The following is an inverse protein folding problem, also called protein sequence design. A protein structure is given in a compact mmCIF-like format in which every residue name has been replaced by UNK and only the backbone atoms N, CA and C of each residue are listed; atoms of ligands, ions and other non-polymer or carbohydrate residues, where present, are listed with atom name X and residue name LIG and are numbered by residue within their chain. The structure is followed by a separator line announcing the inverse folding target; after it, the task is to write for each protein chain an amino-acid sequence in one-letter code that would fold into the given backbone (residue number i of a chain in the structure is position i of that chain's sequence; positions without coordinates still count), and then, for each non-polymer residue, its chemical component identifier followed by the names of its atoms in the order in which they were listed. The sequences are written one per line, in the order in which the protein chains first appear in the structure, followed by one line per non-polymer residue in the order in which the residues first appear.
data_IF_752939609906
#
_entry.id   IF_752939609906
#
_cell.length_a   1.000
_cell.length_b   1.000
_cell.length_c   1.000
_cell.angle_alpha   90.00
_cell.angle_beta   90.00
_cell.angle_gamma   90.00
#
_symmetry.space_group_name_H-M   'P 1'
#
loop_
_entity.id
_entity.type
_entity.pdbx_description
1 polymer ?
#
# COMPACT_ATOMS: atom_id res chain seq x y z
N UNK A 1 15.32 -20.72 -44.36
CA UNK A 1 15.41 -19.95 -43.17
C UNK A 1 14.06 -19.70 -42.43
N UNK A 2 14.03 -20.18 -40.67
CA UNK A 2 12.96 -20.22 -39.99
C UNK A 2 12.94 -18.94 -39.47
N UNK A 3 10.97 -18.33 -39.56
CA UNK A 3 10.65 -17.35 -38.79
C UNK A 3 10.98 -16.96 -37.68
N UNK A 4 11.92 -15.72 -37.14
CA UNK A 4 12.20 -15.20 -35.58
C UNK A 4 11.16 -15.00 -34.59
N UNK A 5 10.53 -16.01 -34.05
CA UNK A 5 9.32 -15.52 -33.15
C UNK A 5 9.59 -14.13 -32.40
N UNK A 6 9.03 -12.87 -32.36
CA UNK A 6 10.11 -11.57 -31.71
C UNK A 6 9.28 -12.29 -30.25
N UNK A 7 9.59 -11.61 -29.27
CA UNK A 7 9.24 -11.69 -27.79
C UNK A 7 8.73 -10.44 -27.48
N UNK A 8 7.42 -11.03 -27.21
CA UNK A 8 6.23 -9.92 -26.67
C UNK A 8 6.50 -9.45 -25.50
N UNK A 9 6.51 -8.30 -25.61
CA UNK A 9 6.65 -6.91 -24.40
C UNK A 9 6.02 -7.29 -23.09
N UNK A 10 6.64 -6.66 -22.13
CA UNK A 10 5.81 -6.75 -20.76
C UNK A 10 3.98 -6.07 -20.51
N UNK A 11 4.32 -4.95 -21.14
CA UNK A 11 3.14 -3.82 -21.27
C UNK A 11 2.11 -4.97 -22.34
N UNK A 12 2.69 -5.63 -23.63
CA UNK A 12 1.95 -6.66 -24.24
C UNK A 12 1.50 -7.54 -23.56
N UNK A 13 1.83 -8.45 -22.04
CA UNK A 13 1.44 -9.35 -21.71
C UNK A 13 0.70 -9.12 -20.73
N UNK A 14 0.54 -7.66 -20.33
CA UNK A 14 -0.15 -7.37 -18.99
C UNK A 14 -1.80 -7.12 -19.84
N UNK A 15 -1.54 -6.36 -20.99
CA UNK A 15 -2.63 -6.23 -21.71
C UNK A 15 -3.71 -7.04 -22.47
N UNK A 16 -2.56 -8.21 -22.55
CA UNK A 16 -3.72 -9.82 -23.02
C UNK A 16 -3.95 -10.57 -22.18
N UNK A 17 -3.87 -10.00 -20.67
CA UNK A 17 -3.90 -10.35 -19.26
C UNK A 17 -5.43 -9.63 -19.26
N UNK A 18 -5.77 -8.04 -18.75
CA UNK A 18 -6.87 -7.59 -19.00
C UNK A 18 -7.94 -7.83 -19.81
N UNK A 19 -7.47 -8.27 -21.29
CA UNK A 19 -8.20 -9.09 -22.22
C UNK A 19 -9.03 -10.00 -21.87
N UNK A 20 -8.53 -10.69 -21.22
CA UNK A 20 -9.21 -12.45 -20.65
C UNK A 20 -10.54 -12.42 -19.83
N UNK A 21 -11.29 -11.64 -20.33
CA UNK A 21 -13.15 -11.61 -19.76
C UNK A 21 -12.93 -13.04 -21.09
N UNK A 22 -13.56 -13.86 -20.16
CA UNK A 22 -13.85 -15.35 -20.82
C UNK A 22 -14.79 -15.19 -22.04
N UNK A 23 -15.27 -15.55 -23.45
CA UNK A 23 -15.94 -15.93 -23.85
C UNK A 23 -16.79 -16.75 -23.12
N UNK A 24 -18.33 -16.05 -23.34
CA UNK A 24 -19.60 -16.22 -23.00
C UNK A 24 -20.11 -16.85 -23.81
N UNK A 25 -19.52 -18.62 -23.66
CA UNK A 25 -20.42 -19.42 -24.69
C UNK A 25 -22.06 -19.29 -24.11
N UNK A 26 -22.87 -19.03 -24.97
CA UNK A 26 -24.17 -19.25 -24.93
C UNK A 26 -24.53 -20.23 -24.37
N UNK A 27 -23.98 -20.76 -23.11
CA UNK A 27 -24.92 -22.33 -22.49
C UNK A 27 -25.78 -21.71 -21.41
N UNK A 28 -26.89 -22.62 -21.42
CA UNK A 28 -28.15 -21.78 -20.19
C UNK A 28 -27.61 -22.91 -18.96
N UNK A 29 -27.31 -21.61 -18.15
CA UNK A 29 -26.77 -21.69 -16.67
C UNK A 29 -27.88 -21.27 -15.95
N UNK A 30 -28.11 -21.78 -14.48
CA UNK A 30 -29.58 -21.31 -14.25
C UNK A 30 -28.61 -19.90 -13.49
N UNK A 31 -29.51 -19.22 -13.76
CA UNK A 31 -29.16 -17.66 -12.98
C UNK A 31 -28.76 -17.60 -11.67
N UNK A 32 -28.23 -17.69 -11.06
CA UNK A 32 -27.87 -17.65 -9.21
C UNK A 32 -28.75 -16.52 -8.79
N UNK A 33 -29.65 -17.55 -8.28
CA UNK A 33 -30.60 -17.15 -7.03
C UNK A 33 -29.93 -16.04 -6.71
N UNK A 34 -30.57 -14.89 -6.14
CA UNK A 34 -30.37 -13.91 -5.19
C UNK A 34 -29.76 -14.43 -3.70
N UNK A 35 -28.83 -15.06 -3.36
CA UNK A 35 -28.24 -15.40 -1.93
C UNK A 35 -28.58 -14.64 -1.31
N UNK A 36 -29.16 -14.45 -0.23
CA UNK A 36 -29.13 -13.21 0.65
C UNK A 36 -27.84 -12.74 1.18
N UNK A 37 -27.68 -11.03 1.01
CA UNK A 37 -26.57 -10.75 1.37
C UNK A 37 -26.23 -10.33 2.71
N UNK A 38 -26.79 -11.46 3.87
CA UNK A 38 -27.01 -11.31 5.18
C UNK A 38 -25.42 -11.89 5.44
N UNK A 39 -24.40 -10.90 4.90
CA UNK A 39 -23.56 -10.56 5.42
C UNK A 39 -23.64 -9.53 6.37
N UNK A 40 -24.40 -9.98 7.41
CA UNK A 40 -24.56 -9.23 8.66
C UNK A 40 -23.50 -8.27 8.62
N UNK A 41 -23.75 -6.93 8.61
CA UNK A 41 -22.34 -6.06 9.07
C UNK A 41 -21.57 -5.99 10.43
N UNK A 42 -21.38 -6.97 11.57
CA UNK A 42 -21.10 -6.75 12.27
C UNK A 42 -19.53 -7.16 12.07
N UNK A 43 -19.04 -6.74 13.23
CA UNK A 43 -17.62 -6.42 13.47
C UNK A 43 -16.63 -7.56 13.68
N UNK A 44 -17.32 -8.65 13.67
CA UNK A 44 -16.61 -9.92 13.86
C UNK A 44 -16.50 -10.48 12.35
N UNK A 45 -17.86 -10.70 11.60
CA UNK A 45 -17.70 -11.28 10.18
C UNK A 45 -16.28 -10.42 9.33
N UNK A 46 -16.28 -9.28 9.39
CA UNK A 46 -15.72 -7.95 8.78
C UNK A 46 -14.01 -8.33 9.45
N UNK A 47 -14.00 -8.42 10.77
CA UNK A 47 -12.78 -9.20 11.34
C UNK A 47 -11.97 -10.35 10.44
N UNK A 48 -12.75 -11.64 10.70
CA UNK A 48 -12.59 -12.95 10.23
C UNK A 48 -12.27 -12.95 8.66
N UNK A 49 -12.87 -11.79 7.93
CA UNK A 49 -12.65 -11.77 6.66
C UNK A 49 -11.46 -10.92 6.13
N UNK A 50 -11.19 -10.33 6.92
CA UNK A 50 -10.03 -9.24 7.07
C UNK A 50 -8.64 -10.61 7.09
N UNK A 51 -9.00 -11.20 8.57
CA UNK A 51 -7.34 -11.80 8.96
C UNK A 51 -7.30 -12.82 7.99
N UNK A 52 -8.66 -13.42 7.29
CA UNK A 52 -8.30 -14.60 6.60
C UNK A 52 -6.96 -13.78 5.35
N UNK A 53 -8.30 -13.03 4.80
CA UNK A 53 -7.26 -12.10 3.82
C UNK A 53 -5.81 -11.92 3.78
N UNK A 54 -5.50 -11.37 5.12
CA UNK A 54 -4.11 -11.03 5.35
C UNK A 54 -3.35 -12.40 5.92
N UNK A 55 -3.68 -13.34 6.38
CA UNK A 55 -3.19 -14.95 6.57
C UNK A 55 -2.77 -15.26 5.19
N UNK A 56 -3.52 -15.41 4.52
CA UNK A 56 -3.33 -15.66 3.14
C UNK A 56 -2.62 -15.35 1.83
N UNK A 57 -2.36 -13.50 2.48
CA UNK A 57 -1.13 -13.03 1.64
C UNK A 57 0.06 -13.37 2.56
N UNK A 58 0.29 -13.92 3.62
CA UNK A 58 2.02 -13.75 4.23
C UNK A 58 2.13 -15.04 4.15
N UNK A 59 1.29 -15.90 4.00
CA UNK A 59 1.44 -17.62 4.10
C UNK A 59 2.40 -18.02 2.29
N UNK A 60 1.34 -17.47 1.67
CA UNK A 60 1.70 -17.31 -0.06
C UNK A 60 3.25 -16.23 -0.15
N UNK A 61 3.52 -15.86 0.85
CA UNK A 61 4.77 -14.85 0.32
C UNK A 61 5.61 -15.30 1.42
N UNK A 62 6.12 -16.45 2.13
CA UNK A 62 6.90 -17.12 2.46
C UNK A 62 8.07 -18.42 2.03
N UNK A 63 7.22 -18.45 0.86
CA UNK A 63 7.76 -19.70 -0.61
C UNK A 63 8.41 -18.79 -1.25
N UNK A 64 9.03 -17.64 -1.42
CA UNK A 64 10.07 -17.66 -2.50
C UNK A 64 11.60 -18.44 -2.68
N UNK A 65 11.67 -18.67 -4.19
CA UNK A 65 12.60 -19.72 -4.44
C UNK A 65 13.91 -18.78 -4.28
N UNK A 66 14.65 -19.03 -3.50
CA UNK A 66 16.15 -18.23 -3.65
C UNK A 66 17.00 -18.02 -4.65
N UNK A 67 16.67 -16.94 -5.49
CA UNK A 67 17.71 -16.63 -6.90
C UNK A 67 18.81 -17.02 -6.98
N UNK A 68 19.60 -18.31 -7.27
CA UNK A 68 20.98 -18.82 -7.15
C UNK A 68 21.74 -17.59 -7.70
N UNK A 69 22.65 -17.13 -6.91
CA UNK A 69 23.40 -16.02 -7.48
C UNK A 69 24.41 -16.60 -8.58
N UNK A 70 24.86 -15.80 -9.78
CA UNK A 70 25.91 -16.31 -10.57
C UNK A 70 26.97 -16.48 -9.61
N UNK A 71 27.70 -17.80 -10.11
CA UNK A 71 29.06 -17.85 -9.60
C UNK A 71 29.89 -17.26 -9.13
N UNK A 72 30.54 -16.26 -10.67
CA UNK A 72 31.35 -14.89 -10.44
C UNK A 72 30.64 -13.85 -9.09
N UNK A 73 29.77 -14.10 -8.87
CA UNK A 73 29.33 -13.32 -7.40
C UNK A 73 28.43 -13.94 -6.12
N UNK A 74 28.68 -15.71 -5.96
CA UNK A 74 28.67 -16.21 -4.35
C UNK A 74 29.65 -15.59 -3.48
N UNK A 75 28.94 -15.72 -2.14
CA UNK A 75 30.19 -15.42 -1.48
C UNK A 75 30.78 -16.71 -1.06
N UNK A 76 32.55 -16.34 -0.87
CA UNK A 76 33.03 -17.17 -1.01
C UNK A 76 33.31 -17.01 0.60
N UNK A 77 32.89 -17.81 1.18
CA UNK A 77 32.71 -18.13 2.88
C UNK A 77 34.02 -19.02 3.54
N UNK A 78 35.31 -18.91 2.89
CA UNK A 78 36.50 -19.37 3.30
C UNK A 78 36.73 -18.44 4.77
N UNK A 79 37.74 -19.14 5.66
CA UNK A 79 38.06 -18.33 6.79
C UNK A 79 38.95 -17.32 6.22
N UNK A 80 40.15 -17.70 5.24
CA UNK A 80 41.31 -16.54 4.59
C UNK A 80 39.93 -15.52 3.77
N UNK A 81 39.66 -15.78 3.17
CA UNK A 81 38.15 -14.79 2.61
C UNK A 81 37.94 -13.61 3.60
N UNK A 82 37.62 -14.07 4.90
CA UNK A 82 36.86 -13.20 5.71
C UNK A 82 38.32 -12.56 6.77
N UNK A 83 39.35 -13.00 6.52
CA UNK A 83 40.80 -12.15 7.26
C UNK A 83 40.95 -11.09 5.93
N UNK A 84 40.84 -10.89 4.70
CA UNK A 84 40.82 -10.13 3.37
C UNK A 84 39.81 -9.57 3.40
N UNK A 85 38.44 -9.64 4.16
CA UNK A 85 37.44 -8.64 4.46
C UNK A 85 37.21 -7.73 5.42
N UNK A 86 38.69 -7.72 6.14
CA UNK A 86 38.61 -6.59 7.56
C UNK A 86 39.41 -5.71 7.21
N UNK A 87 38.40 -4.60 6.84
CA UNK A 87 39.10 -3.12 6.74
C UNK A 87 40.49 -2.88 7.06
N UNK A 88 41.55 -2.94 6.55
CA UNK A 88 42.91 -2.86 7.18
C UNK A 88 43.29 -2.05 8.04
N UNK A 89 43.75 -2.61 9.34
CA UNK A 89 44.14 -2.03 10.23
C UNK A 89 45.33 -1.75 10.62
N UNK A 90 46.45 -2.15 9.27
CA UNK A 90 47.34 -2.03 9.18
C UNK A 90 47.41 -1.20 8.01
N UNK A 91 48.69 0.31 8.26
CA UNK A 91 49.13 1.16 7.47
C UNK A 91 48.22 2.17 7.07
N UNK A 92 48.84 3.19 8.23
CA UNK A 92 49.33 4.36 8.02
C UNK A 92 49.02 5.21 6.42
N UNK A 93 47.98 6.19 6.82
CA UNK A 93 48.75 7.65 5.68
C UNK A 93 47.39 8.06 4.65
N UNK A 94 46.86 9.67 4.88
CA UNK A 94 47.00 10.54 3.92
C UNK A 94 45.34 10.65 3.37
N UNK A 95 44.46 11.34 2.93
CA UNK A 95 43.66 12.36 2.64
C UNK A 95 42.21 11.30 2.24
N UNK A 96 41.28 12.14 2.01
CA UNK A 96 40.94 13.09 0.57
C UNK A 96 40.06 14.59 1.14
N UNK A 97 40.45 15.35 0.39
CA UNK A 97 39.59 17.09 0.68
C UNK A 97 38.71 17.07 -0.27
N UNK A 98 37.64 18.05 0.19
CA UNK A 98 37.31 18.80 -0.42
C UNK A 98 35.12 18.44 0.18
N UNK A 99 35.28 20.24 0.45
CA UNK A 99 33.80 20.99 0.73
C UNK A 99 32.43 20.37 1.02
N UNK A 100 32.66 20.31 2.22
CA UNK A 100 30.69 21.14 2.25
C UNK A 100 29.73 20.19 2.72
N UNK A 101 29.40 19.29 3.95
CA UNK A 101 28.78 18.82 4.86
C UNK A 101 28.98 18.73 6.24
N UNK A 102 27.50 19.13 6.34
CA UNK A 102 27.71 19.53 8.18
C UNK A 102 27.89 18.22 9.39
N UNK A 103 28.41 18.22 9.86
CA UNK A 103 29.34 17.41 10.57
C UNK A 103 28.16 16.92 12.01
N UNK A 104 27.90 15.58 12.35
CA UNK A 104 27.20 15.22 13.41
C UNK A 104 28.04 14.37 14.29
N UNK A 105 29.08 14.95 15.54
CA UNK A 105 30.07 14.10 15.71
C UNK A 105 29.79 13.04 16.69
N UNK A 106 29.71 11.66 16.48
CA UNK A 106 29.80 10.74 17.41
C UNK A 106 30.68 9.80 17.45
N UNK A 107 31.24 10.10 18.62
CA UNK A 107 32.87 8.89 18.67
C UNK A 107 33.75 8.87 17.73
N UNK A 108 34.53 9.66 17.55
CA UNK A 108 35.90 10.03 17.02
C UNK A 108 35.57 9.23 15.54
N UNK A 109 34.71 8.64 14.92
CA UNK A 109 33.98 8.90 13.40
C UNK A 109 32.80 9.63 12.87
N UNK A 110 33.56 11.01 11.99
CA UNK A 110 31.96 11.49 11.01
C UNK A 110 31.21 10.80 10.23
N UNK A 111 30.64 10.31 10.01
CA UNK A 111 30.06 9.90 9.73
C UNK A 111 29.30 10.70 8.50
N UNK A 112 29.48 11.40 7.46
CA UNK A 112 28.78 11.88 6.43
C UNK A 112 27.80 11.21 5.31
N UNK A 113 26.42 11.30 6.17
CA UNK A 113 25.35 10.25 5.65
C UNK A 113 25.04 11.21 4.20
N UNK A 114 25.70 10.27 3.11
CA UNK A 114 25.47 11.53 1.48
C UNK A 114 23.85 10.44 1.55
N UNK A 115 22.84 11.02 1.07
CA UNK A 115 21.68 11.21 0.80
C UNK A 115 21.51 10.42 -0.81
N UNK A 116 20.61 9.36 -0.51
CA UNK A 116 21.12 8.52 -2.06
C UNK A 116 20.33 9.26 -3.33
N UNK A 117 21.50 9.35 -4.46
CA UNK A 117 20.65 10.21 -5.31
C UNK A 117 19.48 9.60 -6.43
N UNK A 118 18.30 10.95 -6.37
CA UNK A 118 16.97 10.31 -6.69
C UNK A 118 17.48 9.38 -8.18
N UNK A 119 16.65 8.23 -8.08
CA UNK A 119 16.65 7.92 -9.48
C UNK A 119 15.51 8.00 -10.36
N UNK A 120 15.95 8.29 -11.88
CA UNK A 120 14.94 8.59 -12.45
C UNK A 120 13.76 8.38 -12.56
N UNK A 121 12.97 9.73 -12.95
CA UNK A 121 11.34 9.05 -12.80
C UNK A 121 10.82 8.88 -11.44
N UNK A 122 11.71 8.92 -10.76
CA UNK A 122 11.31 9.00 -9.13
C UNK A 122 10.21 10.82 -8.77
N UNK A 123 10.72 11.46 -9.13
CA UNK A 123 9.76 12.52 -8.78
C UNK A 123 8.63 12.55 -9.52
N UNK A 124 8.58 11.95 -10.52
CA UNK A 124 7.12 11.39 -11.52
C UNK A 124 6.13 10.69 -11.29
N UNK A 125 6.82 9.52 -9.97
CA UNK A 125 6.05 8.36 -9.50
C UNK A 125 5.58 9.30 -8.34
N UNK A 126 5.79 10.13 -7.66
CA UNK A 126 5.50 10.95 -6.22
C UNK A 126 4.68 11.98 -6.17
N UNK A 127 4.90 12.86 -8.30
CA UNK A 127 3.97 13.36 -7.96
C UNK A 127 2.67 12.52 -8.72
N UNK A 128 2.47 11.44 -8.95
CA UNK A 128 0.94 10.86 -10.15
C UNK A 128 0.74 10.16 -8.40
N UNK A 129 1.19 10.11 -7.41
CA UNK A 129 1.11 9.20 -6.40
C UNK A 129 -0.09 10.53 -5.12
N UNK A 130 0.90 11.71 -5.17
CA UNK A 130 0.09 12.94 -4.64
C UNK A 130 -0.83 13.48 -5.20
N UNK A 131 -0.73 13.21 -6.80
CA UNK A 131 -2.25 13.42 -7.42
C UNK A 131 -3.20 12.43 -7.25
N UNK A 132 -2.98 11.38 -6.62
CA UNK A 132 -4.11 10.24 -6.85
C UNK A 132 -4.64 10.44 -5.19
N UNK A 133 -3.33 10.86 -3.94
CA UNK A 133 -3.79 11.06 -3.07
C UNK A 133 -4.62 12.63 -2.66
N UNK A 134 -3.96 13.41 -3.28
CA UNK A 134 -5.32 14.75 -3.44
C UNK A 134 -6.70 14.23 -3.99
N UNK A 135 -7.02 13.50 -5.02
CA UNK A 135 -8.64 13.44 -5.40
C UNK A 135 -9.10 12.64 -4.72
N UNK A 136 -8.19 11.41 -3.79
CA UNK A 136 -8.78 10.52 -2.13
C UNK A 136 -9.16 11.53 -1.33
N UNK A 137 -8.08 12.49 -0.98
CA UNK A 137 -8.46 13.45 -0.04
C UNK A 137 -9.68 14.50 -0.13
N UNK A 138 -9.79 14.81 -1.17
CA UNK A 138 -10.93 15.18 -1.82
C UNK A 138 -12.31 15.02 -1.57
N UNK A 139 -12.14 13.41 -2.43
CA UNK A 139 -13.85 12.48 -2.11
C UNK A 139 -13.90 12.39 -0.55
N UNK A 140 -12.76 11.95 -0.01
CA UNK A 140 -13.18 12.17 1.56
C UNK A 140 -13.57 12.97 1.95
N UNK A 141 -13.27 13.72 2.05
CA UNK A 141 -13.15 15.22 2.54
C UNK A 141 -14.84 15.95 2.36
N UNK A 142 -15.70 15.63 0.62
CA UNK A 142 -16.60 15.95 0.21
C UNK A 142 -17.55 15.15 0.70
N UNK A 143 -17.16 13.81 1.28
CA UNK A 143 -18.54 13.20 1.92
C UNK A 143 -18.42 13.16 3.17
N UNK A 144 -17.03 13.73 4.06
CA UNK A 144 -17.12 14.09 5.77
C UNK A 144 -17.71 15.39 5.39
N UNK A 145 -17.73 16.82 4.56
CA UNK A 145 -18.91 17.62 4.34
C UNK A 145 -20.22 17.29 4.31
N UNK A 146 -20.41 16.47 3.49
CA UNK A 146 -21.55 15.83 3.19
C UNK A 146 -22.63 15.56 4.45
N UNK A 147 -21.74 14.68 5.43
CA UNK A 147 -21.63 13.91 6.65
C UNK A 147 -21.83 14.95 7.89
N UNK A 148 -21.29 16.23 7.62
CA UNK A 148 -20.99 17.46 8.40
C UNK A 148 -22.41 18.59 8.03
N UNK A 149 -23.45 17.74 7.74
CA UNK A 149 -24.70 18.96 8.32
C UNK A 149 -24.94 18.96 9.29
N UNK A 150 -24.12 20.17 10.08
CA UNK A 150 -24.91 19.82 11.41
C UNK A 150 -26.66 20.67 11.31
N UNK A 151 -27.35 20.95 10.50
CA UNK A 151 -28.52 20.64 10.29
C UNK A 151 -28.91 19.76 10.96
N UNK A 152 -28.43 18.22 9.72
CA UNK A 152 -29.15 17.05 10.48
C UNK A 152 -28.83 16.74 11.44
N UNK A 153 -27.85 16.93 11.97
CA UNK A 153 -27.92 16.04 13.71
C UNK A 153 -28.54 16.98 14.51
N UNK A 154 -28.73 18.43 13.94
CA UNK A 154 -29.38 19.06 14.82
C UNK A 154 -31.50 19.27 14.82
N UNK A 155 -31.59 18.66 13.92
CA UNK A 155 -33.23 17.85 12.79
C UNK A 155 -33.54 16.44 13.65
N UNK A 156 -32.13 15.52 13.62
CA UNK A 156 -31.29 14.09 14.45
C UNK A 156 -32.29 14.24 15.90
N UNK A 157 -31.41 15.08 16.36
CA UNK A 157 -31.88 15.18 17.81
C UNK A 157 -32.93 15.80 18.22
N UNK A 158 -33.81 16.64 17.36
CA UNK A 158 -34.76 17.25 17.69
C UNK A 158 -35.99 16.34 17.37
N UNK A 159 -36.05 15.55 16.19
CA UNK A 159 -36.41 14.27 16.13
C UNK A 159 -36.45 13.02 17.23
N UNK A 160 -35.03 12.88 17.70
CA UNK A 160 -34.71 12.25 18.80
C UNK A 160 -35.72 12.19 20.51
N UNK A 161 -34.99 13.66 20.78
CA UNK A 161 -35.62 14.23 21.90
C UNK A 161 -37.26 13.94 21.96
N UNK A 162 -38.03 14.53 20.93
CA UNK A 162 -39.30 14.65 20.45
C UNK A 162 -39.95 12.83 20.12
N UNK A 163 -39.06 11.79 20.06
CA UNK A 163 -39.77 10.50 20.04
C UNK A 163 -39.68 10.00 21.55
N UNK A 164 -38.54 10.73 22.43
CA UNK A 164 -37.89 10.04 23.79
C UNK A 164 -38.50 10.42 25.08
N UNK A 165 -38.75 12.34 24.52
CA UNK A 165 -39.99 12.76 25.50
C UNK A 165 -41.18 12.60 25.79
N UNK A 166 -41.61 12.17 27.07
CA UNK A 166 -43.15 12.32 27.33
C UNK A 166 -43.84 13.12 27.16
N UNK A 167 -44.86 13.85 25.84
CA UNK A 167 -45.56 14.63 25.75
C UNK A 167 -46.68 14.59 27.01
N UNK A 168 -46.69 15.61 28.29
CA UNK A 168 -47.31 15.68 28.82
C UNK A 168 -48.87 17.05 27.97
N UNK A 169 -50.08 16.37 27.97
CA UNK A 169 -51.37 17.58 27.42
C UNK A 169 -51.25 18.90 27.66
N UNK A 170 -50.71 19.32 29.20
CA UNK A 170 -51.06 20.05 30.01
C UNK A 170 -50.24 21.51 28.94
N UNK A 171 -49.53 20.95 28.05
CA UNK A 171 -48.22 21.92 27.91
C UNK A 171 -48.38 22.43 25.70
N UNK A 172 -49.95 21.55 25.72
CA UNK A 172 -49.89 21.79 24.29
C UNK A 172 -51.19 22.47 24.14
N UNK A 173 -51.63 23.55 24.64
CA UNK A 173 -52.39 24.17 24.77
C UNK A 173 -51.92 25.79 24.88
N UNK A 174 -50.76 26.18 25.41
CA UNK A 174 -50.54 27.72 25.60
C UNK A 174 -50.17 28.02 23.99
N UNK A 175 -50.69 28.88 23.54
CA UNK A 175 -50.01 30.02 22.38
C UNK A 175 -49.98 31.31 23.07
#
# INVERSE_FOLDING_TARGET
MAPIKKRSSIRAKAAAKSNNTLPLSSASLPLPSPLPTHFSASKRSKQAIKHSSFVSKIEKSSSKSTKRRRPNKKLVANLESLADALPGLDAEGGEEDAEGNKEVTVGQARILRKSLKSRPGALKRKEKLEREERERFNKNLKEMSAAVKVQDRWAALKMHVKSTVEQKAEFQGLK
#
